data_IF_912574082675
#
_entry.id   IF_912574082675
#
_cell.length_a   1.000
_cell.length_b   1.000
_cell.length_c   1.000
_cell.angle_alpha   90.00
_cell.angle_beta   90.00
_cell.angle_gamma   90.00
#
_symmetry.space_group_name_H-M   'P 1'
#
loop_
_entity.id
_entity.type
_entity.pdbx_description
1 polymer ?
#
# COMPACT_ATOMS: atom_id res chain seq x y z
N UNK A 1 6.52 -18.09 34.34
CA UNK A 1 4.80 -18.70 35.00
C UNK A 1 4.65 -19.49 33.72
N UNK A 2 4.24 -20.60 34.31
CA UNK A 2 3.79 -21.53 33.12
C UNK A 2 3.02 -21.44 31.75
N UNK A 3 1.93 -20.32 32.20
CA UNK A 3 1.62 -19.50 30.71
C UNK A 3 2.64 -19.21 29.65
N UNK A 4 3.94 -18.72 29.97
CA UNK A 4 5.09 -18.30 29.46
C UNK A 4 5.63 -19.51 28.61
N UNK A 5 5.59 -20.28 29.23
CA UNK A 5 6.34 -21.48 29.17
C UNK A 5 5.79 -22.19 27.83
N UNK A 6 4.55 -22.10 28.17
CA UNK A 6 3.55 -22.98 26.90
C UNK A 6 3.52 -22.02 25.66
N UNK A 7 3.39 -20.75 25.53
CA UNK A 7 3.68 -20.00 24.65
C UNK A 7 5.28 -20.44 23.61
N UNK A 8 6.41 -20.48 24.39
CA UNK A 8 7.38 -20.36 24.17
C UNK A 8 7.91 -21.98 23.19
N UNK A 9 6.74 -22.97 24.12
CA UNK A 9 7.10 -24.22 23.29
C UNK A 9 6.09 -24.25 21.99
N UNK A 10 5.30 -23.82 22.04
CA UNK A 10 4.09 -23.61 20.86
C UNK A 10 5.28 -22.59 19.89
N UNK A 11 5.59 -21.84 19.97
CA UNK A 11 6.81 -21.04 19.15
C UNK A 11 7.63 -21.82 18.84
N UNK A 12 8.06 -22.99 19.45
CA UNK A 12 9.48 -23.59 18.98
C UNK A 12 8.45 -24.75 18.16
N UNK A 13 7.21 -25.66 18.35
CA UNK A 13 6.92 -26.44 17.58
C UNK A 13 6.35 -25.79 16.09
N UNK A 14 6.27 -24.50 16.19
CA UNK A 14 5.70 -23.85 14.67
C UNK A 14 7.05 -23.32 13.58
N UNK A 15 8.03 -24.07 12.92
CA UNK A 15 9.28 -23.85 12.54
C UNK A 15 9.15 -22.75 11.41
N UNK A 16 7.92 -22.52 10.92
CA UNK A 16 7.58 -21.28 10.24
C UNK A 16 6.65 -19.94 11.24
N UNK A 17 6.78 -20.23 12.11
CA UNK A 17 6.34 -18.77 12.64
C UNK A 17 6.87 -17.35 12.77
N UNK A 18 8.48 -17.86 12.23
CA UNK A 18 9.42 -16.41 12.40
C UNK A 18 8.97 -16.04 10.75
N UNK A 19 8.49 -17.00 9.71
CA UNK A 19 7.98 -16.21 8.45
C UNK A 19 6.68 -15.55 8.36
N UNK A 20 5.64 -15.73 9.93
CA UNK A 20 4.53 -14.83 9.87
C UNK A 20 5.07 -13.60 9.76
N UNK A 21 4.30 -12.42 8.62
CA UNK A 21 4.67 -11.40 8.69
C UNK A 21 4.30 -10.93 10.33
N UNK A 22 2.83 -11.19 10.52
CA UNK A 22 2.41 -10.47 11.72
C UNK A 22 3.16 -10.80 12.68
N UNK A 23 3.83 -11.86 12.85
CA UNK A 23 4.98 -12.25 14.09
C UNK A 23 6.19 -11.44 14.00
N UNK A 24 6.68 -11.29 12.80
CA UNK A 24 7.61 -10.09 12.57
C UNK A 24 7.70 -8.88 12.58
N UNK A 25 6.13 -8.01 12.35
CA UNK A 25 5.80 -6.43 13.26
C UNK A 25 5.84 -6.73 14.75
N UNK A 26 4.95 -7.86 15.41
CA UNK A 26 4.65 -7.97 16.46
C UNK A 26 6.26 -7.83 17.44
N UNK A 27 7.13 -8.70 16.62
CA UNK A 27 8.57 -8.66 17.63
C UNK A 27 9.29 -7.58 17.24
N UNK A 28 9.25 -7.03 15.78
CA UNK A 28 9.84 -5.39 15.65
C UNK A 28 9.11 -4.57 16.60
N UNK A 29 8.05 -4.50 16.56
CA UNK A 29 7.36 -3.73 17.88
C UNK A 29 7.32 -3.41 19.09
N UNK A 30 7.45 -4.63 19.61
CA UNK A 30 8.29 -4.87 21.52
C UNK A 30 9.48 -4.52 21.10
N UNK A 31 10.48 -4.53 20.39
CA UNK A 31 11.80 -4.15 20.38
C UNK A 31 11.99 -2.65 20.62
N UNK A 32 11.27 -2.41 19.65
CA UNK A 32 11.26 -1.03 19.49
C UNK A 32 10.44 0.35 20.49
N UNK A 33 9.63 -0.60 21.04
CA UNK A 33 8.77 -0.19 22.84
C UNK A 33 9.92 -0.15 23.52
N UNK A 34 11.01 -1.03 24.00
CA UNK A 34 11.98 -1.54 24.79
C UNK A 34 13.29 -0.60 24.50
N UNK A 35 13.07 -0.55 23.27
CA UNK A 35 14.28 0.85 23.27
C UNK A 35 13.96 2.28 23.38
N UNK A 36 12.84 2.30 23.41
CA UNK A 36 12.18 3.40 24.28
C UNK A 36 12.26 4.12 25.26
N UNK A 37 11.43 2.41 26.15
CA UNK A 37 11.78 2.51 27.48
C UNK A 37 13.26 2.20 28.00
N UNK A 38 14.01 1.80 27.21
CA UNK A 38 15.60 2.22 27.98
C UNK A 38 15.86 3.43 27.51
N UNK A 39 15.82 4.08 26.56
CA UNK A 39 15.95 5.97 26.54
C UNK A 39 15.33 6.27 27.43
N UNK A 40 14.27 6.05 27.77
CA UNK A 40 13.59 7.39 29.05
C UNK A 40 14.22 7.21 30.12
N UNK A 41 14.59 5.80 30.47
CA UNK A 41 15.17 5.28 31.56
C UNK A 41 16.69 6.08 31.54
N UNK A 42 17.54 6.11 30.33
CA UNK A 42 18.55 7.16 30.71
C UNK A 42 18.54 8.43 30.92
N UNK A 43 17.03 8.94 29.80
CA UNK A 43 16.89 10.48 30.86
C UNK A 43 16.48 10.81 31.78
N UNK A 44 15.34 9.66 32.37
CA UNK A 44 15.30 9.96 33.91
C UNK A 44 16.51 9.96 34.42
N UNK A 45 17.47 9.31 34.25
CA UNK A 45 18.72 9.14 35.45
C UNK A 45 19.59 10.41 35.04
N UNK A 46 19.64 11.07 33.74
CA UNK A 46 20.06 12.06 33.48
C UNK A 46 19.20 13.65 34.00
N UNK A 47 18.10 13.54 34.54
CA UNK A 47 17.23 14.43 34.75
C UNK A 47 17.39 14.54 36.18
N UNK A 48 17.80 14.06 36.95
CA UNK A 48 17.60 14.01 38.24
C UNK A 48 17.66 15.23 38.86
N UNK A 49 18.05 16.68 38.48
CA UNK A 49 18.68 17.62 39.53
C UNK A 49 17.39 19.22 38.47
N UNK A 50 16.59 18.58 37.52
CA UNK A 50 15.72 18.98 36.59
C UNK A 50 14.72 19.51 36.91
N UNK A 51 14.06 20.91 36.56
CA UNK A 51 12.71 21.20 37.27
C UNK A 51 11.71 20.62 36.95
N UNK A 52 10.37 20.56 37.50
CA UNK A 52 9.58 19.83 37.43
C UNK A 52 8.71 20.02 36.13
N UNK A 53 8.70 21.05 35.26
CA UNK A 53 8.32 21.36 34.20
C UNK A 53 8.81 20.52 33.09
N UNK A 54 10.38 20.45 32.81
CA UNK A 54 11.15 19.74 32.16
C UNK A 54 11.41 17.93 31.91
N UNK A 55 10.92 17.70 33.85
CA UNK A 55 10.26 15.85 34.48
C UNK A 55 8.74 15.94 33.36
N UNK A 56 7.91 16.74 33.77
CA UNK A 56 6.49 16.52 32.90
C UNK A 56 6.76 16.14 31.82
N UNK A 57 7.08 17.49 30.44
CA UNK A 57 7.62 17.27 29.47
C UNK A 57 8.08 15.92 28.77
N UNK A 58 9.36 15.57 29.87
CA UNK A 58 9.63 14.19 29.61
C UNK A 58 8.62 13.28 29.58
N UNK A 59 7.99 13.08 30.26
CA UNK A 59 6.38 12.00 30.50
C UNK A 59 6.22 12.32 29.41
N UNK A 60 5.77 12.95 29.25
CA UNK A 60 4.63 13.60 27.76
C UNK A 60 5.00 13.05 26.68
N UNK A 61 7.00 13.19 26.52
CA UNK A 61 7.71 12.73 25.13
C UNK A 61 7.15 11.42 25.29
N UNK A 62 7.52 10.00 26.42
CA UNK A 62 7.37 9.17 26.07
C UNK A 62 6.29 8.12 25.22
N UNK A 63 5.16 8.41 25.38
CA UNK A 63 4.30 7.78 24.42
C UNK A 63 4.33 8.27 22.88
N UNK A 64 5.27 8.95 22.68
CA UNK A 64 5.47 9.91 21.31
C UNK A 64 6.94 9.35 20.85
N UNK A 65 7.78 8.70 21.73
CA UNK A 65 9.15 8.08 21.44
C UNK A 65 8.73 6.96 21.27
N UNK A 66 7.62 6.32 21.93
CA UNK A 66 7.32 4.78 21.86
C UNK A 66 6.72 3.99 20.70
N UNK A 67 5.87 4.91 19.97
CA UNK A 67 5.15 5.44 19.15
C UNK A 67 6.23 4.97 17.90
N UNK A 68 7.17 6.16 17.63
CA UNK A 68 8.60 6.04 16.63
C UNK A 68 9.15 5.22 16.83
N UNK A 69 9.38 4.97 17.54
CA UNK A 69 10.46 3.47 17.81
C UNK A 69 10.17 2.78 17.59
N UNK A 70 8.25 2.01 18.28
CA UNK A 70 7.85 1.16 17.39
C UNK A 70 8.09 1.14 15.63
N UNK A 71 7.30 2.28 15.08
CA UNK A 71 7.23 2.12 13.97
C UNK A 71 8.70 2.63 13.05
N UNK A 72 9.46 3.22 13.58
CA UNK A 72 10.80 2.98 12.55
C UNK A 72 11.53 1.24 12.60
N UNK A 73 10.70 0.77 13.92
CA UNK A 73 11.48 -0.86 14.06
C UNK A 73 10.90 -1.92 13.22
N UNK A 74 9.34 -1.60 12.79
CA UNK A 74 8.80 -2.36 12.18
C UNK A 74 8.87 -1.75 10.82
N UNK A 75 9.24 -0.69 10.04
CA UNK A 75 9.40 -0.08 9.08
C UNK A 75 9.95 -1.41 7.50
N UNK A 76 11.75 -1.66 8.03
CA UNK A 76 12.30 -2.92 7.60
C UNK A 76 11.21 -3.79 7.42
N UNK A 77 10.25 -4.59 7.82
CA UNK A 77 9.59 -5.68 7.36
C UNK A 77 8.38 -5.49 6.32
N UNK A 78 8.01 -4.06 7.23
CA UNK A 78 6.69 -3.48 6.06
C UNK A 78 7.66 -3.35 4.56
N UNK A 79 8.80 -3.05 4.29
CA UNK A 79 9.21 -2.12 3.28
C UNK A 79 9.50 -3.81 2.45
N UNK A 80 10.21 -4.95 3.58
CA UNK A 80 10.57 -6.38 2.61
C UNK A 80 9.43 -7.27 2.51
N UNK A 81 8.78 -6.58 2.81
CA UNK A 81 6.80 -7.56 2.39
C UNK A 81 6.47 -6.14 1.24
N UNK A 82 6.93 -5.45 0.56
CA UNK A 82 5.89 -4.55 -0.05
C UNK A 82 5.07 -3.61 0.22
N UNK A 83 5.07 -3.65 1.20
CA UNK A 83 3.42 -3.02 2.68
C UNK A 83 3.96 -1.62 2.71
N UNK A 84 2.95 -1.08 2.62
CA UNK A 84 2.91 1.01 2.43
C UNK A 84 3.46 1.24 3.15
N UNK A 85 4.70 1.28 4.06
CA UNK A 85 4.64 2.34 5.31
C UNK A 85 4.08 3.62 5.37
N UNK A 86 2.64 4.35 7.05
CA UNK A 86 2.05 4.79 6.77
C UNK A 86 2.92 5.85 7.63
N UNK A 87 3.10 7.31 6.95
CA UNK A 87 3.84 8.33 7.70
C UNK A 87 2.62 9.08 8.62
N UNK A 88 1.66 9.34 8.04
CA UNK A 88 0.45 9.54 9.03
C UNK A 88 0.31 8.49 10.58
N UNK A 89 0.79 7.29 10.56
CA UNK A 89 0.17 6.79 11.10
C UNK A 89 1.04 6.66 12.36
N UNK A 90 2.19 7.08 12.30
CA UNK A 90 2.76 8.16 13.84
C UNK A 90 2.07 9.17 14.46
N UNK A 91 1.52 9.97 13.66
CA UNK A 91 0.77 10.74 14.88
C UNK A 91 -0.52 10.58 14.73
N UNK A 92 -1.08 9.64 14.25
CA UNK A 92 -2.50 9.31 14.46
C UNK A 92 -2.19 8.15 15.85
N UNK A 93 -1.37 7.58 15.95
CA UNK A 93 -1.00 6.80 17.09
C UNK A 93 -0.72 7.07 18.46
N UNK A 94 -0.06 8.20 18.15
CA UNK A 94 0.00 9.23 19.44
C UNK A 94 -0.88 9.84 19.73
N UNK A 95 -1.92 10.38 18.90
CA UNK A 95 -3.11 10.84 19.16
C UNK A 95 -4.18 9.70 19.56
N UNK A 96 -3.93 8.32 19.22
CA UNK A 96 -4.91 7.31 19.24
C UNK A 96 -4.72 7.01 20.86
N UNK A 97 -3.60 6.47 21.03
CA UNK A 97 -3.19 6.13 22.54
C UNK A 97 -3.78 6.68 23.61
N UNK A 98 -3.64 8.12 23.64
CA UNK A 98 -4.12 9.20 24.31
C UNK A 98 -5.51 8.72 24.24
N UNK A 99 -6.60 8.56 23.34
CA UNK A 99 -7.48 8.70 23.42
C UNK A 99 -8.29 7.26 24.22
N UNK A 100 -7.67 6.25 23.31
CA UNK A 100 -8.07 5.29 23.96
C UNK A 100 -8.13 4.59 25.13
N UNK A 101 -7.22 5.21 25.99
CA UNK A 101 -7.49 5.00 27.73
C UNK A 101 -8.34 5.44 28.38
N UNK A 102 -8.88 6.78 28.26
CA UNK A 102 -10.41 7.07 28.44
C UNK A 102 -11.28 6.54 27.98
N UNK A 103 -11.05 5.69 27.16
CA UNK A 103 -12.63 5.06 26.07
C UNK A 103 -12.63 3.81 26.57
N UNK A 104 -11.58 3.26 26.81
CA UNK A 104 -11.50 1.87 27.84
C UNK A 104 -12.00 2.04 29.35
N UNK A 105 -11.56 2.85 29.95
CA UNK A 105 -11.98 3.05 31.66
C UNK A 105 -13.58 3.25 31.59
N UNK A 106 -14.04 4.31 30.29
CA UNK A 106 -15.39 4.43 30.23
C UNK A 106 -16.38 3.16 29.54
N UNK A 107 -15.86 2.53 28.90
CA UNK A 107 -16.42 1.57 28.94
C UNK A 107 -16.43 0.35 29.90
N UNK A 108 -15.43 0.32 30.52
CA UNK A 108 -15.42 -0.51 31.82
C UNK A 108 -16.49 -0.07 32.81
N UNK A 109 -16.37 1.46 32.58
CA UNK A 109 -17.30 2.29 33.54
C UNK A 109 -18.92 1.62 33.04
N UNK A 110 -19.31 1.72 32.19
CA UNK A 110 -20.33 1.28 31.13
C UNK A 110 -20.86 0.10 31.80
N UNK A 111 -20.06 -0.99 31.86
CA UNK A 111 -20.20 -2.48 32.27
C UNK A 111 -20.59 -2.65 33.42
N UNK A 112 -19.41 -1.94 34.73
CA UNK A 112 -20.25 -1.73 35.42
C UNK A 112 -20.87 -0.89 35.87
N UNK A 113 -22.01 -0.18 35.67
CA UNK A 113 -22.76 0.74 35.70
C UNK A 113 -24.17 -0.09 35.24
N UNK A 114 -23.89 -0.72 34.07
CA UNK A 114 -25.19 -1.48 33.36
C UNK A 114 -25.78 -3.28 34.31
N UNK A 115 -24.68 -3.37 35.07
CA UNK A 115 -24.41 -4.47 35.79
C UNK A 115 -25.17 -4.26 37.21
N UNK A 116 -25.27 -3.08 37.50
CA UNK A 116 -26.53 -2.65 38.79
C UNK A 116 -27.48 -2.15 38.54
N UNK A 117 -29.35 -2.86 38.45
CA UNK A 117 -30.17 -2.40 38.48
C UNK A 117 -30.80 -0.59 38.77
N UNK A 118 -30.24 -0.45 40.00
CA UNK A 118 -30.71 0.78 40.35
C UNK A 118 -29.43 1.94 39.79
N UNK A 119 -28.35 1.35 38.68
CA UNK A 119 -27.95 2.80 38.09
C UNK A 119 -28.01 2.75 36.70
N UNK A 120 -29.48 2.14 36.37
CA UNK A 120 -30.00 2.06 34.83
C UNK A 120 -30.24 3.27 34.07
N UNK A 121 -30.61 4.80 35.01
CA UNK A 121 -30.46 5.78 34.40
C UNK A 121 -29.47 6.36 34.40
N UNK A 122 -28.36 6.18 34.20
CA UNK A 122 -26.70 6.16 34.05
C UNK A 122 -25.90 5.93 33.12
N UNK A 123 -26.69 4.21 32.52
CA UNK A 123 -26.01 3.82 31.72
C UNK A 123 -26.23 4.35 30.28
N UNK A 124 -27.54 4.73 30.50
CA UNK A 124 -27.94 6.26 28.72
C UNK A 124 -26.59 6.97 28.95
N UNK A 125 -26.45 7.73 29.83
CA UNK A 125 -25.55 9.19 29.91
C UNK A 125 -24.27 8.07 29.19
N UNK A 126 -23.64 7.26 30.36
CA UNK A 126 -22.02 6.43 30.18
C UNK A 126 -22.21 6.57 28.47
N UNK A 127 -23.10 5.57 27.70
CA UNK A 127 -22.86 4.85 26.66
C UNK A 127 -22.99 6.45 25.70
N UNK A 128 -23.69 7.22 26.05
CA UNK A 128 -23.88 8.55 24.85
C UNK A 128 -21.93 9.07 25.51
N UNK A 129 -21.92 9.23 26.08
CA UNK A 129 -20.30 9.94 26.34
C UNK A 129 -19.67 9.30 25.63
N UNK A 130 -19.44 7.71 25.96
CA UNK A 130 -18.55 6.87 25.17
C UNK A 130 -18.45 7.01 23.55
N UNK A 131 -20.26 7.00 23.15
CA UNK A 131 -20.57 7.31 21.91
C UNK A 131 -19.79 8.13 21.06
N UNK A 132 -19.88 9.57 21.45
CA UNK A 132 -19.42 10.71 21.31
C UNK A 132 -17.68 10.83 21.28
N UNK A 133 -17.28 10.02 22.39
CA UNK A 133 -15.86 10.02 22.25
C UNK A 133 -15.20 8.78 20.93
N UNK A 134 -15.83 7.83 20.86
CA UNK A 134 -15.21 6.82 20.04
C UNK A 134 -15.79 7.52 18.61
N UNK A 135 -16.97 8.37 18.45
CA UNK A 135 -17.20 9.04 17.40
C UNK A 135 -16.08 10.30 16.96
N UNK A 136 -15.49 10.77 17.69
CA UNK A 136 -14.47 11.98 17.91
C UNK A 136 -13.13 11.19 17.33
N UNK A 137 -12.89 10.18 18.31
CA UNK A 137 -11.88 9.13 17.52
C UNK A 137 -11.54 8.46 16.32
N UNK A 138 -12.81 7.83 15.76
CA UNK A 138 -12.97 7.61 14.27
C UNK A 138 -12.55 8.51 13.25
N UNK A 139 -13.64 10.19 13.45
CA UNK A 139 -13.30 11.04 12.83
C UNK A 139 -11.26 11.48 12.62
N UNK A 140 -11.02 11.61 13.90
CA UNK A 140 -9.72 12.12 13.99
C UNK A 140 -8.74 11.40 13.13
N UNK A 141 -8.96 9.68 13.19
CA UNK A 141 -8.62 8.57 12.44
C UNK A 141 -8.88 8.95 10.83
N UNK A 142 -9.99 9.29 10.96
CA UNK A 142 -10.31 9.19 9.36
C UNK A 142 -9.59 10.52 8.81
N UNK A 143 -9.52 11.55 9.63
CA UNK A 143 -8.34 12.94 9.09
C UNK A 143 -7.69 13.01 9.17
N UNK A 144 -6.60 12.32 9.67
CA UNK A 144 -5.34 11.68 9.73
C UNK A 144 -5.04 10.87 8.60
N UNK A 145 -6.15 9.53 7.74
CA UNK A 145 -5.82 8.85 6.87
C UNK A 145 -5.98 9.84 5.53
N UNK A 146 -6.56 10.97 5.86
CA UNK A 146 -7.28 11.53 4.70
C UNK A 146 -6.01 12.85 3.90
N UNK A 147 -4.97 12.80 5.28
CA UNK A 147 -3.77 13.34 4.56
C UNK A 147 -2.69 13.37 3.25
N UNK A 148 -2.79 13.83 2.49
CA UNK A 148 -1.58 13.27 1.40
C UNK A 148 -0.14 12.74 1.95
N UNK A 149 0.14 12.04 1.66
CA UNK A 149 1.04 10.83 1.76
C UNK A 149 0.49 10.26 3.78
N UNK A 150 -0.31 9.76 3.33
CA UNK A 150 -0.36 8.95 4.21
C UNK A 150 -0.03 8.06 4.96
N UNK A 151 -0.30 7.56 3.58
CA UNK A 151 1.05 5.99 3.49
C UNK A 151 1.63 5.92 1.93
N UNK A 152 2.91 5.55 2.09
CA UNK A 152 4.34 5.62 0.93
C UNK A 152 4.95 4.20 0.48
N UNK A 153 4.70 4.04 -0.75
CA UNK A 153 5.28 2.25 -0.72
C UNK A 153 6.81 2.99 -1.13
N UNK A 154 7.54 2.66 -0.67
CA UNK A 154 9.22 2.60 -0.97
C UNK A 154 9.78 1.59 -1.85
N UNK A 155 10.65 1.78 -2.42
CA UNK A 155 11.64 1.11 -3.29
C UNK A 155 11.93 0.04 -2.31
N UNK A 156 12.21 -1.27 -2.64
CA UNK A 156 12.16 -2.24 -1.61
C UNK A 156 13.98 -2.26 -1.49
N UNK A 157 14.30 -2.47 -2.70
CA UNK A 157 16.19 -2.68 -2.36
C UNK A 157 16.39 -1.77 -1.92
N UNK A 158 16.38 -0.24 -2.03
CA UNK A 158 17.09 0.87 -1.86
C UNK A 158 16.74 1.17 -0.55
N UNK A 159 15.30 0.96 -0.15
CA UNK A 159 14.94 1.40 1.46
C UNK A 159 15.93 0.49 2.28
N UNK A 160 15.39 -1.35 1.89
CA UNK A 160 16.12 -2.06 2.57
C UNK A 160 17.69 -1.63 3.46
N UNK A 161 18.55 -1.10 2.05
CA UNK A 161 19.99 -0.69 1.92
C UNK A 161 20.13 0.58 3.32
N UNK A 162 19.11 1.27 2.60
CA UNK A 162 19.33 2.39 3.53
C UNK A 162 18.97 2.11 4.98
N UNK A 163 17.86 1.69 5.28
CA UNK A 163 18.12 0.99 6.55
C UNK A 163 18.50 -0.11 7.60
N UNK A 164 19.31 -0.45 6.47
CA UNK A 164 20.63 -1.33 7.50
C UNK A 164 21.56 -0.55 7.82
N UNK A 165 22.06 0.28 6.80
CA UNK A 165 22.94 1.81 6.90
C UNK A 165 22.63 2.22 8.30
N UNK A 166 21.33 2.56 8.26
CA UNK A 166 20.89 3.34 9.68
C UNK A 166 21.10 2.47 10.88
N UNK A 167 20.32 1.18 10.86
CA UNK A 167 20.52 0.39 12.11
C UNK A 167 22.25 0.24 12.17
N UNK A 168 22.91 0.00 11.41
CA UNK A 168 24.48 -0.03 11.69
C UNK A 168 24.96 1.11 12.64
N UNK A 169 24.35 2.30 11.56
CA UNK A 169 24.94 3.53 13.04
C UNK A 169 24.22 3.99 14.00
N UNK A 170 23.00 3.68 14.47
CA UNK A 170 22.20 3.80 15.38
C UNK A 170 23.10 2.43 16.33
N UNK A 171 23.66 1.45 15.57
CA UNK A 171 24.23 0.36 16.93
C UNK A 171 25.52 1.13 17.35
N UNK A 172 26.36 1.77 16.46
CA UNK A 172 27.59 2.08 17.07
C UNK A 172 27.83 3.17 18.01
N UNK A 173 26.92 3.93 17.75
CA UNK A 173 26.48 5.38 18.26
C UNK A 173 25.76 4.38 19.80
N UNK A 174 25.41 3.74 19.51
CA UNK A 174 25.15 3.02 21.10
C UNK A 174 25.97 2.78 21.64
N UNK A 175 26.55 1.87 21.40
CA UNK A 175 28.16 1.20 21.49
C UNK A 175 29.05 2.47 22.46
N UNK A 176 28.77 3.43 21.21
CA UNK A 176 29.53 4.55 21.85
C UNK A 176 28.74 5.51 22.91
N UNK A 177 27.83 5.37 23.40
CA UNK A 177 27.49 5.94 24.77
C UNK A 177 26.57 7.55 24.17
N UNK A 178 26.78 7.48 22.52
CA UNK A 178 26.04 8.64 22.35
C UNK A 178 25.00 9.17 21.94
N UNK A 179 24.29 8.07 22.55
CA UNK A 179 22.61 7.81 21.62
C UNK A 179 21.66 9.86 21.17
N UNK A 180 21.93 10.95 22.18
CA UNK A 180 21.33 11.54 22.12
C UNK A 180 21.53 12.35 20.81
N UNK A 181 22.96 12.54 20.44
CA UNK A 181 23.15 12.89 19.41
C UNK A 181 23.38 12.12 17.83
N UNK A 182 22.92 11.31 17.92
CA UNK A 182 22.68 10.03 16.97
C UNK A 182 21.06 10.17 16.61
N UNK A 183 20.39 10.46 17.22
CA UNK A 183 18.73 10.47 16.90
C UNK A 183 18.68 11.97 16.01
N UNK A 184 18.83 12.90 16.14
CA UNK A 184 18.72 13.97 14.79
C UNK A 184 19.37 13.62 13.66
N UNK A 185 20.66 12.86 13.69
CA UNK A 185 21.27 12.82 12.70
C UNK A 185 20.80 11.41 11.84
N UNK A 186 19.88 10.37 12.61
CA UNK A 186 19.48 9.04 11.91
C UNK A 186 17.97 9.49 11.44
N UNK A 187 17.16 10.53 12.19
CA UNK A 187 16.27 11.38 11.79
C UNK A 187 16.75 12.30 10.79
N UNK A 188 17.39 12.52 10.31
CA UNK A 188 17.90 13.36 8.97
C UNK A 188 18.22 12.41 7.96
N UNK A 189 18.73 11.53 7.84
CA UNK A 189 19.24 10.36 7.13
C UNK A 189 17.56 9.40 6.76
N UNK A 190 17.14 9.53 7.81
CA UNK A 190 15.76 8.85 7.32
C UNK A 190 15.25 9.83 6.38
N UNK A 191 14.88 11.05 6.56
CA UNK A 191 13.77 12.11 5.83
C UNK A 191 14.62 12.01 4.68
N UNK A 192 16.20 11.79 4.77
CA UNK A 192 16.54 12.56 3.16
C UNK A 192 16.71 10.89 2.39
N UNK A 193 16.55 9.63 2.79
CA UNK A 193 16.11 8.44 2.27
C UNK A 193 14.97 8.71 1.56
N UNK A 194 14.02 8.61 2.44
CA UNK A 194 12.86 8.56 2.27
C UNK A 194 12.44 9.59 0.24
N UNK A 195 12.94 11.05 1.47
CA UNK A 195 12.74 12.22 -0.13
C UNK A 195 13.88 11.58 -1.46
N UNK A 196 14.72 10.64 -1.35
CA UNK A 196 15.55 10.10 -2.39
C UNK A 196 14.90 9.04 -3.20
N UNK A 197 14.05 8.25 -1.92
CA UNK A 197 13.12 7.35 -2.23
C UNK A 197 11.96 7.87 -3.41
N UNK A 198 11.31 9.05 -2.95
CA UNK A 198 9.93 9.35 -3.28
C UNK A 198 10.91 10.22 -5.12
N UNK A 199 11.85 10.59 -4.87
CA UNK A 199 12.60 11.58 -5.94
C UNK A 199 13.17 9.80 -7.05
N UNK A 200 13.43 9.08 -6.36
CA UNK A 200 13.91 7.92 -7.82
C UNK A 200 12.23 7.09 -8.35
N UNK A 201 11.12 7.38 -7.50
CA UNK A 201 9.98 6.75 -8.02
C UNK A 201 9.20 8.05 -8.82
N UNK A 202 10.06 9.47 -9.19
CA UNK A 202 9.42 10.20 -9.55
C UNK A 202 9.51 9.74 -11.29
N UNK A 203 8.49 10.11 -12.00
CA UNK A 203 8.05 9.61 -13.78
C UNK A 203 8.04 8.42 -14.08
N UNK A 204 8.17 7.67 -12.55
CA UNK A 204 8.15 6.08 -12.83
C UNK A 204 6.71 5.76 -12.85
N UNK A 205 6.26 5.63 -14.34
CA UNK A 205 4.90 4.59 -14.27
C UNK A 205 5.24 2.57 -13.91
N UNK A 206 4.17 2.36 -13.05
CA UNK A 206 4.07 0.96 -12.57
C UNK A 206 2.57 1.00 -13.26
N UNK A 207 2.97 -0.41 -13.58
CA UNK A 207 1.61 -1.34 -14.30
C UNK A 207 1.34 -2.94 -13.45
N UNK A 208 0.13 -3.15 -12.81
CA UNK A 208 0.14 -4.13 -12.21
C UNK A 208 -1.35 -4.80 -12.74
N UNK A 209 -1.07 -6.17 -12.40
CA UNK A 209 -2.29 -6.96 -13.11
C UNK A 209 -3.13 -7.35 -11.52
N UNK A 210 -4.57 -6.46 -11.29
CA UNK A 210 -4.93 -7.09 -9.55
C UNK A 210 -6.21 -7.56 -10.22
N UNK A 211 -7.12 -8.60 -9.56
CA UNK A 211 -8.18 -9.41 -9.01
C UNK A 211 -7.94 -10.94 -9.88
N UNK A 212 -9.33 -11.10 -10.15
CA UNK A 212 -9.41 -12.53 -10.91
C UNK A 212 -8.59 -12.52 -12.14
N UNK A 213 -7.62 -13.97 -11.86
CA UNK A 213 -6.61 -14.84 -12.93
C UNK A 213 -6.82 -14.31 -14.33
N UNK A 214 -8.02 -15.14 -14.58
CA UNK A 214 -8.42 -15.16 -16.14
C UNK A 214 -9.12 -13.57 -16.31
N UNK A 215 -9.79 -12.38 -16.15
CA UNK A 215 -9.71 -11.32 -16.64
C UNK A 215 -9.58 -10.11 -15.66
N UNK A 216 -7.63 -10.04 -14.89
CA UNK A 216 -7.71 -8.80 -13.90
C UNK A 216 -7.55 -7.72 -14.56
N UNK A 217 -8.04 -6.56 -13.85
CA UNK A 217 -7.74 -5.11 -13.94
C UNK A 217 -6.34 -4.72 -14.20
N UNK A 218 -6.00 -4.22 -15.00
CA UNK A 218 -4.40 -3.38 -14.80
C UNK A 218 -5.24 -2.13 -14.18
N UNK A 219 -4.14 -1.51 -13.73
CA UNK A 219 -3.43 -0.77 -12.52
C UNK A 219 -2.33 0.36 -13.26
N UNK A 220 -2.71 1.30 -13.52
CA UNK A 220 -1.67 2.14 -13.32
C UNK A 220 -1.50 3.36 -12.71
N UNK A 221 -0.13 3.32 -12.02
CA UNK A 221 0.24 4.01 -10.67
C UNK A 221 1.42 5.17 -11.44
N UNK A 222 1.56 6.31 -11.62
CA UNK A 222 2.41 7.47 -11.81
C UNK A 222 2.26 8.66 -10.53
N UNK A 223 3.30 8.80 -10.52
CA UNK A 223 3.51 9.78 -8.81
C UNK A 223 2.30 9.99 -7.89
N UNK A 224 1.53 8.86 -7.53
CA UNK A 224 0.46 8.58 -6.82
C UNK A 224 -0.66 8.89 -7.39
N UNK A 225 -0.94 9.31 -8.68
CA UNK A 225 -1.81 9.37 -9.85
C UNK A 225 -2.32 8.09 -10.19
N UNK A 226 -3.54 7.61 -10.24
CA UNK A 226 -4.01 6.36 -11.04
C UNK A 226 -5.11 6.17 -12.01
N UNK A 227 -4.57 5.25 -13.23
CA UNK A 227 -5.64 5.14 -13.72
C UNK A 227 -6.24 4.14 -13.75
N UNK A 228 -7.47 3.54 -13.62
CA UNK A 228 -7.88 1.74 -13.44
C UNK A 228 -8.29 1.42 -14.72
N UNK A 229 -7.98 0.35 -15.62
CA UNK A 229 -8.42 -0.35 -16.47
C UNK A 229 -9.50 -1.21 -16.07
N UNK A 230 -10.96 -1.39 -15.75
CA UNK A 230 -11.88 -1.82 -15.19
C UNK A 230 -12.24 -3.64 -16.00
N UNK A 231 -12.35 -4.21 -15.74
CA UNK A 231 -12.74 -5.45 -16.39
C UNK A 231 -13.12 -6.60 -15.31
N UNK A 232 -14.21 -7.46 -15.67
CA UNK A 232 -14.84 -8.05 -14.50
C UNK A 232 -16.48 -7.91 -13.69
N UNK A 233 -15.84 -8.42 -12.69
CA UNK A 233 -16.98 -7.82 -11.54
C UNK A 233 -16.75 -7.39 -9.77
N UNK A 234 -17.31 -8.02 -9.68
CA UNK A 234 -17.47 -7.28 -7.94
C UNK A 234 -16.31 -7.57 -6.84
N UNK A 235 -15.36 -9.11 -7.25
CA UNK A 235 -14.42 -9.88 -6.52
C UNK A 235 -13.39 -8.27 -7.17
N UNK A 236 -12.94 -7.93 -8.42
CA UNK A 236 -11.88 -7.03 -9.13
C UNK A 236 -12.01 -5.83 -8.33
N UNK A 237 -13.21 -5.49 -8.62
CA UNK A 237 -13.26 -4.10 -7.76
C UNK A 237 -12.93 -3.78 -6.05
N UNK A 238 -13.26 -5.38 -5.50
CA UNK A 238 -12.30 -5.25 -3.93
C UNK A 238 -11.24 -5.23 -4.12
N UNK A 239 -10.26 -6.16 -4.86
CA UNK A 239 -9.02 -6.44 -5.40
C UNK A 239 -8.56 -4.79 -5.68
N UNK A 240 -9.20 -4.12 -6.63
CA UNK A 240 -8.66 -3.05 -6.63
C UNK A 240 -8.16 -2.08 -5.49
N UNK A 241 -9.70 -1.77 -5.06
CA UNK A 241 -9.70 -1.17 -3.57
C UNK A 241 -8.36 -0.83 -2.65
N UNK A 242 -7.94 -2.20 -2.40
CA UNK A 242 -6.95 -3.01 -1.63
C UNK A 242 -6.00 -2.45 -2.38
N UNK A 243 -5.73 -2.53 -3.79
CA UNK A 243 -4.30 -2.02 -4.23
C UNK A 243 -4.32 -0.87 -3.82
N UNK A 244 -5.32 -0.19 -3.93
CA UNK A 244 -4.56 1.15 -4.49
C UNK A 244 -4.75 1.79 -2.88
N UNK A 245 -5.12 1.40 -1.94
CA UNK A 245 -5.43 1.77 -0.59
C UNK A 245 -3.98 2.33 0.15
N UNK A 246 -2.73 1.65 -0.48
CA UNK A 246 -1.49 2.21 0.12
C UNK A 246 -0.65 2.99 -1.42
N UNK A 247 -1.02 3.21 -2.38
CA UNK A 247 -0.24 3.59 -3.56
C UNK A 247 -1.28 4.88 -4.15
N UNK A 248 -2.39 5.14 -4.04
CA UNK A 248 -2.68 6.21 -4.91
C UNK A 248 -3.17 7.13 -3.71
N UNK A 249 -2.56 8.38 -4.24
CA UNK A 249 -2.82 9.59 -3.62
C UNK A 249 -4.13 10.48 -3.54
N UNK A 250 -5.05 9.78 -3.06
CA UNK A 250 -6.74 9.78 -3.24
C UNK A 250 -7.26 9.08 -4.77
N UNK A 251 -8.40 9.85 -4.78
CA UNK A 251 -8.96 8.87 -5.88
C UNK A 251 -8.69 9.16 -7.40
N UNK A 252 -8.65 7.55 -7.79
CA UNK A 252 -7.91 7.73 -9.19
C UNK A 252 -8.49 8.81 -10.04
N UNK A 253 -7.49 9.23 -11.07
CA UNK A 253 -7.90 9.93 -11.88
C UNK A 253 -9.56 9.80 -12.89
N UNK A 254 -8.73 8.48 -13.11
CA UNK A 254 -9.48 7.80 -14.35
C UNK A 254 -9.76 6.88 -14.30
N UNK A 255 -10.94 6.57 -13.98
CA UNK A 255 -11.38 4.77 -14.27
C UNK A 255 -12.11 4.59 -15.92
N UNK A 256 -11.22 3.80 -16.63
CA UNK A 256 -11.81 3.18 -18.17
C UNK A 256 -12.74 1.80 -17.71
N UNK A 257 -13.79 2.07 -17.85
CA UNK A 257 -14.78 0.40 -17.99
C UNK A 257 -15.21 -0.13 -19.17
N UNK A 258 -13.68 -1.11 -19.52
CA UNK A 258 -14.28 -2.17 -20.50
C UNK A 258 -14.98 -2.83 -20.64
N UNK A 259 -16.12 -3.13 -19.65
CA UNK A 259 -16.58 -4.33 -19.71
C UNK A 259 -17.75 -3.67 -20.69
N UNK A 260 -18.37 -5.26 -21.41
CA UNK A 260 -19.45 -4.87 -22.64
C UNK A 260 -20.74 -4.57 -22.06
N UNK A 261 -20.82 -5.01 -20.99
CA UNK A 261 -22.09 -4.36 -20.24
C UNK A 261 -21.65 -3.51 -19.23
N UNK A 262 -21.70 -2.56 -19.08
CA UNK A 262 -21.77 -1.36 -18.04
C UNK A 262 -22.51 -1.68 -17.01
N UNK A 263 -22.15 -2.03 -15.41
CA UNK A 263 -23.11 -1.75 -14.76
C UNK A 263 -22.70 -0.18 -13.57
N UNK A 264 -23.78 0.64 -12.83
CA UNK A 264 -23.11 0.95 -11.29
C UNK A 264 -21.82 0.20 -10.76
N UNK A 265 -20.63 1.49 -10.73
CA UNK A 265 -19.76 0.81 -9.83
C UNK A 265 -20.04 1.82 -8.36
N UNK A 266 -19.72 0.78 -7.74
CA UNK A 266 -19.66 1.67 -6.48
C UNK A 266 -18.08 1.85 -5.93
N UNK A 267 -17.13 2.53 -7.01
CA UNK A 267 -16.41 2.83 -7.09
C UNK A 267 -15.96 4.70 -7.24
N UNK A 268 -15.38 5.32 -6.63
CA UNK A 268 -15.60 6.93 -6.71
C UNK A 268 -13.80 7.33 -7.41
N UNK A 269 -13.89 7.47 -8.25
CA UNK A 269 -13.01 8.12 -9.64
C UNK A 269 -12.88 9.77 -9.96
N UNK A 270 -12.38 10.42 -10.24
CA UNK A 270 -12.71 11.50 -10.41
C UNK A 270 -13.14 11.75 -11.81
N UNK A 271 -12.95 10.69 -12.73
CA UNK A 271 -13.48 11.20 -13.97
C UNK A 271 -13.98 9.15 -14.26
N UNK A 272 -14.99 9.35 -14.89
CA UNK A 272 -15.26 7.47 -15.43
C UNK A 272 -15.44 7.69 -16.93
N UNK A 273 -14.90 6.75 -17.48
CA UNK A 273 -14.88 6.63 -19.05
C UNK A 273 -15.59 5.29 -19.18
N UNK A 274 -16.68 5.38 -19.92
CA UNK A 274 -17.49 4.24 -20.20
C UNK A 274 -16.79 4.07 -21.85
N UNK A 275 -17.08 2.32 -21.83
CA UNK A 275 -16.58 2.60 -24.04
C UNK A 275 -17.58 2.75 -24.66
N UNK A 276 -18.93 2.56 -24.42
CA UNK A 276 -20.34 2.88 -24.83
C UNK A 276 -20.89 4.34 -25.26
N UNK A 277 -19.87 4.87 -24.41
CA UNK A 277 -20.40 6.24 -24.83
C UNK A 277 -19.37 6.92 -25.69
N UNK A 278 -18.12 6.55 -25.95
CA UNK A 278 -17.11 6.34 -27.00
C UNK A 278 -17.30 6.75 -27.93
N UNK A 279 -16.65 7.34 -28.99
CA UNK A 279 -16.76 7.19 -30.34
C UNK A 279 -15.56 5.57 -30.75
N UNK A 280 -15.85 5.41 -31.74
CA UNK A 280 -15.00 4.04 -32.47
C UNK A 280 -13.65 4.59 -31.90
N UNK A 281 -13.03 5.58 -31.98
CA UNK A 281 -11.44 5.61 -31.68
C UNK A 281 -11.60 7.07 -31.24
N UNK A 282 -10.73 7.21 -30.12
CA UNK A 282 -10.54 8.75 -29.16
C UNK A 282 -9.06 8.14 -28.64
N UNK A 283 -8.37 10.04 -28.63
CA UNK A 283 -7.08 9.78 -28.16
C UNK A 283 -7.53 11.27 -26.76
N UNK A 284 -6.97 10.16 -25.83
CA UNK A 284 -6.91 11.19 -24.66
C UNK A 284 -5.59 11.25 -23.98
N UNK A 285 -4.94 12.46 -23.28
CA UNK A 285 -4.04 12.80 -22.36
C UNK A 285 -4.78 12.42 -20.62
N UNK A 286 -4.01 11.62 -20.50
CA UNK A 286 -4.40 10.89 -18.69
C UNK A 286 -3.33 11.59 -18.41
N UNK A 287 -2.60 11.47 -17.83
CA UNK A 287 -1.23 11.42 -16.43
C UNK A 287 -0.18 12.49 -17.64
N UNK A 288 0.86 13.16 -16.62
CA UNK A 288 1.95 13.47 -16.72
C UNK A 288 2.57 12.64 -17.98
N UNK A 289 2.76 13.19 -19.40
CA UNK A 289 3.43 12.66 -20.53
C UNK A 289 2.68 10.88 -21.24
N UNK A 290 1.33 10.65 -20.71
CA UNK A 290 1.00 9.57 -21.11
C UNK A 290 -0.36 10.55 -21.94
N UNK A 291 -0.51 9.30 -23.03
CA UNK A 291 -1.76 9.02 -23.68
C UNK A 291 -2.09 7.78 -23.83
N UNK A 292 -3.34 7.91 -23.91
CA UNK A 292 -4.00 6.81 -23.95
C UNK A 292 -5.06 6.80 -25.17
N UNK A 293 -5.19 5.88 -26.17
CA UNK A 293 -5.79 5.35 -27.29
C UNK A 293 -7.07 4.57 -27.00
N UNK A 294 -8.00 5.12 -27.15
CA UNK A 294 -9.62 3.94 -26.96
C UNK A 294 -9.88 3.39 -27.97
N UNK A 295 -10.02 2.42 -28.64
CA UNK A 295 -10.66 1.91 -29.27
C UNK A 295 -11.95 0.82 -29.42
N UNK A 296 -12.62 1.22 -29.89
CA UNK A 296 -14.13 0.61 -29.07
C UNK A 296 -14.98 -0.28 -30.65
N UNK A 297 -15.30 -1.11 -30.57
CA UNK A 297 -16.44 -2.04 -31.35
C UNK A 297 -17.37 -2.21 -30.70
N UNK A 298 -18.88 -2.66 -31.10
CA UNK A 298 -19.89 -3.03 -30.64
C UNK A 298 -19.74 -3.91 -29.54
N UNK A 299 -18.69 -4.64 -28.91
CA UNK A 299 -18.46 -5.95 -27.96
C UNK A 299 -17.19 -6.18 -27.53
N UNK A 300 -16.09 -5.64 -27.82
CA UNK A 300 -14.97 -5.51 -27.61
C UNK A 300 -14.18 -4.17 -27.51
N UNK A 301 -13.13 -4.14 -26.69
CA UNK A 301 -12.43 -2.31 -26.19
C UNK A 301 -11.20 -3.16 -26.20
N UNK A 302 -10.40 -1.74 -26.57
CA UNK A 302 -8.97 -2.07 -26.59
C UNK A 302 -8.77 -0.79 -25.86
N UNK A 303 -7.69 -0.44 -25.23
CA UNK A 303 -6.90 0.79 -25.12
C UNK A 303 -5.65 0.17 -24.75
N UNK A 304 -4.85 1.28 -25.43
CA UNK A 304 -3.12 1.26 -25.98
C UNK A 304 -3.08 2.76 -24.92
N UNK A 305 -1.98 2.87 -23.88
CA UNK A 305 -1.38 3.31 -23.28
C UNK A 305 0.09 3.75 -23.83
N UNK A 306 -0.13 4.77 -24.22
CA UNK A 306 1.84 5.48 -24.15
C UNK A 306 2.48 5.89 -23.34
N UNK A 307 3.61 5.32 -23.33
CA UNK A 307 4.35 5.78 -22.15
C UNK A 307 6.02 5.78 -22.82
N UNK A 308 6.09 6.99 -22.70
CA UNK A 308 7.84 7.09 -23.33
C UNK A 308 7.75 6.97 -24.59
N UNK A 309 6.88 6.78 -25.86
CA UNK A 309 7.58 5.87 -26.97
C UNK A 309 7.42 4.61 -26.74
N UNK A 310 6.37 4.01 -25.50
CA UNK A 310 6.26 2.28 -25.69
C UNK A 310 4.74 2.42 -25.61
N UNK A 311 4.17 1.54 -26.19
CA UNK A 311 2.21 0.99 -26.25
C UNK A 311 2.29 -0.32 -25.47
N UNK A 312 1.52 0.27 -24.30
CA UNK A 312 0.80 -1.21 -23.67
C UNK A 312 -0.76 -1.26 -24.01
N UNK A 313 -0.82 -2.22 -24.57
CA UNK A 313 -2.36 -2.62 -24.60
C UNK A 313 -3.01 -3.42 -23.37
N UNK A 314 -4.41 -3.17 -23.05
CA UNK A 314 -5.07 -3.36 -22.32
C UNK A 314 -6.57 -4.07 -23.24
N UNK A 315 -6.62 -5.15 -23.37
CA UNK A 315 -8.15 -5.38 -24.53
C UNK A 315 -9.41 -6.18 -23.31
N UNK A 316 -10.38 -6.28 -23.58
CA UNK A 316 -11.61 -6.61 -23.57
C UNK A 316 -12.85 -7.46 -24.78
N UNK A 317 -12.25 -8.24 -24.99
CA UNK A 317 -12.84 -9.21 -26.42
C UNK A 317 -12.35 -9.16 -27.59
N UNK A 318 -12.56 -9.51 -28.51
CA UNK A 318 -11.44 -9.67 -29.66
C UNK A 318 -12.22 -8.28 -30.52
N UNK A 319 -11.28 -7.38 -30.83
CA UNK A 319 -11.39 -6.46 -31.80
C UNK A 319 -11.08 -6.45 -33.16
N UNK A 320 -11.81 -5.82 -33.77
CA UNK A 320 -11.04 -6.01 -35.26
C UNK A 320 -11.04 -4.29 -35.54
N UNK A 321 -9.63 -4.35 -36.16
CA UNK A 321 -8.94 -3.14 -36.62
C UNK A 321 -8.80 -3.11 -37.91
N UNK A 322 -9.23 -1.84 -38.80
CA UNK A 322 -8.71 -1.81 -40.12
C UNK A 322 -6.80 -2.10 -40.20
N UNK A 323 -6.17 -1.83 -39.35
CA UNK A 323 -4.98 -1.79 -39.60
C UNK A 323 -4.39 -2.35 -37.97
N UNK A 324 -3.42 -3.66 -37.99
CA UNK A 324 -2.66 -3.66 -36.83
C UNK A 324 -2.24 -3.13 -35.60
N UNK A 325 -2.38 -3.10 -34.23
CA UNK A 325 -1.73 -2.02 -34.43
C UNK A 325 -0.32 -2.70 -32.90
N UNK A 326 0.48 -2.48 -33.11
CA UNK A 326 2.09 -2.66 -32.89
C UNK A 326 2.06 -2.47 -31.37
N UNK A 327 2.09 -3.32 -30.66
CA UNK A 327 2.31 -3.25 -29.02
C UNK A 327 3.34 -3.66 -28.61
N UNK A 328 3.98 -3.17 -27.31
CA UNK A 328 5.32 -3.86 -26.93
C UNK A 328 4.87 -4.87 -26.09
N UNK A 329 3.70 -4.44 -24.84
CA UNK A 329 3.04 -5.47 -23.59
C UNK A 329 1.50 -5.22 -23.98
N UNK A 330 1.43 -6.59 -24.00
CA UNK A 330 -0.38 -7.01 -24.34
C UNK A 330 -0.46 -7.48 -22.93
N UNK A 331 -1.11 -7.07 -22.00
CA UNK A 331 -2.04 -7.03 -20.81
C UNK A 331 -3.32 -7.98 -20.35
N UNK A 332 -2.84 -9.13 -20.13
CA UNK A 332 -4.21 -10.27 -19.82
C UNK A 332 -5.08 -10.20 -20.82
N UNK A 333 -4.18 -10.42 -21.58
CA UNK A 333 -5.76 -10.65 -22.77
C UNK A 333 -6.80 -11.62 -22.49
N UNK A 334 -8.51 -11.43 -22.08
CA UNK A 334 -9.40 -12.72 -22.04
C UNK A 334 -9.69 -13.04 -22.90
N UNK A 335 -9.44 -12.87 -24.31
CA UNK A 335 -9.29 -13.36 -25.88
C UNK A 335 -8.55 -12.82 -26.62
N UNK A 336 -8.08 -13.78 -27.16
CA UNK A 336 -7.17 -12.71 -28.06
C UNK A 336 -7.22 -11.90 -29.38
N UNK A 337 -6.83 -10.61 -29.30
CA UNK A 337 -7.26 -9.66 -30.07
C UNK A 337 -6.45 -9.82 -31.61
N UNK A 338 -6.94 -10.22 -32.24
CA UNK A 338 -6.68 -10.24 -33.79
C UNK A 338 -5.92 -9.47 -34.30
N UNK A 339 -6.30 -8.06 -33.84
CA UNK A 339 -5.97 -7.19 -34.71
C UNK A 339 -4.57 -6.20 -33.56
N UNK A 340 -4.27 -6.98 -32.68
CA UNK A 340 -2.63 -6.36 -32.08
C UNK A 340 -1.94 -7.92 -32.15
N UNK A 341 -0.52 -6.65 -32.20
CA UNK A 341 0.76 -7.55 -32.52
C UNK A 341 1.27 -7.31 -31.23
N UNK A 342 1.24 -7.83 -30.67
CA UNK A 342 2.24 -7.85 -29.10
C UNK A 342 3.42 -8.06 -29.15
N UNK A 343 4.70 -7.53 -28.80
CA UNK A 343 5.97 -8.18 -28.24
C UNK A 343 5.90 -9.30 -27.08
N UNK A 344 5.42 -8.37 -26.34
CA UNK A 344 5.26 -9.93 -24.77
C UNK A 344 3.82 -9.70 -24.47
N UNK A 345 3.50 -10.38 -24.01
CA UNK A 345 1.91 -10.74 -23.10
C UNK A 345 2.40 -11.38 -21.66
N UNK A 346 1.84 -9.93 -20.75
CA UNK A 346 2.15 -10.41 -19.18
C UNK A 346 0.22 -11.05 -18.71
N UNK A 347 0.66 -12.14 -18.20
CA UNK A 347 -0.64 -12.95 -18.25
C UNK A 347 -0.50 -13.65 -16.77
N UNK A 348 -1.78 -13.94 -15.83
CA UNK A 348 -2.22 -14.23 -14.75
C UNK A 348 -2.93 -15.45 -14.64
N UNK A 349 -3.26 -16.00 -15.68
CA UNK A 349 -3.84 -17.40 -15.75
C UNK A 349 -3.35 -18.68 -15.98
N UNK A 350 -3.15 -19.35 -15.65
CA UNK A 350 -2.68 -20.69 -15.62
C UNK A 350 -2.93 -21.55 -16.77
N UNK A 351 -3.97 -21.32 -17.77
CA UNK A 351 -4.23 -22.03 -18.95
C UNK A 351 -5.23 -21.42 -19.60
N UNK A 352 -4.56 -19.87 -19.88
CA UNK A 352 -5.54 -19.31 -21.25
C UNK A 352 -5.85 -19.92 -22.32
N UNK A 353 -7.03 -19.53 -22.71
CA UNK A 353 -7.77 -20.48 -23.89
C UNK A 353 -7.01 -19.87 -25.11
N UNK A 354 -6.39 -18.80 -25.22
CA UNK A 354 -5.76 -18.05 -26.52
C UNK A 354 -3.96 -18.33 -26.72
N UNK A 355 -3.18 -19.43 -25.55
CA UNK A 355 -2.34 -19.76 -25.66
C UNK A 355 -2.01 -20.36 -27.12
N UNK A 356 -2.52 -20.76 -27.90
CA UNK A 356 -2.36 -21.29 -29.35
C UNK A 356 -2.13 -20.86 -30.06
N UNK A 357 -2.93 -19.01 -30.06
CA UNK A 357 -2.63 -17.91 -30.84
C UNK A 357 -1.75 -17.48 -30.35
N UNK A 358 -0.60 -17.32 -29.60
CA UNK A 358 0.67 -16.18 -29.18
C UNK A 358 1.82 -16.50 -29.87
N UNK A 359 2.05 -16.98 -30.88
CA UNK A 359 2.62 -16.86 -31.74
C UNK A 359 3.86 -16.13 -31.72
N UNK A 360 5.05 -16.16 -32.27
CA UNK A 360 5.89 -15.20 -32.45
C UNK A 360 6.17 -14.17 -31.12
N UNK A 361 5.54 -14.20 -29.99
CA UNK A 361 5.92 -12.99 -28.83
C UNK A 361 6.30 -13.75 -27.75
N UNK A 362 6.68 -12.97 -26.40
CA UNK A 362 7.66 -13.64 -25.29
C UNK A 362 6.13 -13.50 -24.65
N UNK A 363 6.26 -15.17 -23.94
CA UNK A 363 4.92 -14.48 -22.87
C UNK A 363 5.51 -14.53 -21.10
N UNK A 364 4.66 -13.77 -20.90
CA UNK A 364 5.13 -13.63 -18.91
C UNK A 364 3.98 -14.09 -18.00
N UNK A 365 4.44 -14.98 -17.23
CA UNK A 365 3.56 -15.46 -16.40
C UNK A 365 4.22 -14.50 -15.25
N UNK A 366 2.65 -14.59 -14.20
CA UNK A 366 3.08 -13.93 -13.02
C UNK A 366 2.21 -14.72 -11.97
N UNK A 367 2.13 -15.48 -10.91
CA UNK A 367 1.59 -15.75 -9.66
C UNK A 367 0.48 -14.88 -9.31
N UNK A 368 0.93 -13.90 -8.29
CA UNK A 368 0.26 -12.83 -8.03
C UNK A 368 0.50 -11.43 -8.21
N UNK A 369 -0.35 -10.54 -8.68
CA UNK A 369 -0.30 -9.19 -9.06
C UNK A 369 1.01 -9.09 -10.01
N UNK A 370 1.33 -9.49 -10.97
CA UNK A 370 2.37 -9.34 -11.34
C UNK A 370 2.09 -8.10 -11.95
N UNK A 371 3.28 -7.59 -12.16
CA UNK A 371 3.42 -6.26 -12.45
C UNK A 371 4.63 -5.45 -13.67
N UNK A 372 4.80 -4.82 -13.83
CA UNK A 372 5.64 -4.09 -14.95
C UNK A 372 5.88 -2.21 -14.49
N UNK A 373 7.23 -2.45 -14.47
CA UNK A 373 7.57 -0.67 -14.46
C UNK A 373 8.26 -0.09 -15.47
N UNK A 374 7.66 0.88 -15.90
CA UNK A 374 8.43 1.68 -16.87
C UNK A 374 8.95 2.91 -16.51
N UNK A 375 10.42 3.40 -17.16
CA UNK A 375 10.73 4.44 -17.01
C UNK A 375 10.93 5.18 -18.51
N UNK A 376 10.17 6.27 -19.00
CA UNK A 376 10.89 7.15 -19.78
C UNK A 376 12.24 6.92 -20.96
N UNK A 377 12.27 6.53 -21.94
CA UNK A 377 13.90 6.00 -22.41
C UNK A 377 14.78 4.49 -21.65
N UNK A 378 14.54 3.94 -21.01
CA UNK A 378 14.46 2.53 -20.39
C UNK A 378 13.81 1.47 -20.61
N UNK A 379 14.64 0.25 -20.52
CA UNK A 379 13.86 -0.86 -20.54
C UNK A 379 12.66 -0.98 -19.76
N UNK A 380 12.02 -2.18 -19.87
CA UNK A 380 10.99 -2.25 -19.25
C UNK A 380 10.94 -3.21 -18.10
N UNK A 381 11.09 -3.09 -16.61
CA UNK A 381 11.60 -3.50 -15.37
C UNK A 381 9.99 -4.47 -15.20
N UNK A 382 10.69 -5.93 -15.14
CA UNK A 382 9.27 -6.64 -14.66
C UNK A 382 9.20 -7.22 -13.28
N UNK A 383 8.00 -6.92 -12.69
CA UNK A 383 8.23 -7.59 -11.33
C UNK A 383 7.41 -8.89 -10.99
N UNK A 384 7.45 -9.67 -10.24
CA UNK A 384 6.97 -10.93 -10.11
C UNK A 384 6.34 -11.80 -11.43
N UNK A 385 6.86 -11.42 -12.84
CA UNK A 385 6.31 -12.34 -13.35
C UNK A 385 7.92 -13.35 -14.41
N UNK A 386 7.39 -14.41 -14.65
CA UNK A 386 8.21 -15.90 -14.97
C UNK A 386 7.94 -15.51 -16.40
N UNK A 387 9.08 -15.41 -17.08
CA UNK A 387 9.41 -15.31 -18.83
C UNK A 387 9.18 -17.36 -19.06
N UNK A 388 8.03 -17.49 -19.94
CA UNK A 388 7.80 -18.66 -20.51
C UNK A 388 8.12 -18.70 -22.16
N UNK A 389 9.29 -19.39 -22.45
CA UNK A 389 9.27 -19.66 -23.87
C UNK A 389 7.97 -20.91 -24.36
N UNK A 390 7.83 -20.04 -25.55
CA UNK A 390 6.91 -20.85 -26.44
C UNK A 390 7.65 -21.69 -27.19
N UNK A 391 7.51 -22.77 -27.20
CA UNK A 391 7.92 -24.13 -27.43
C UNK A 391 7.35 -24.52 -29.30
#
# INVERSE_FOLDING_TARGET
SAASDVYKRQGLQNAYAPCDIGFQLSFCAVLGVQAAAALTRAEERAAGDKPAAVRLLCRLAEPVQSAALASLATLPVLVAHGMAASLAGLVCNVLVVWMLQPALQMGILLLAVSAVPFLLPFTNLTALLLSLWLKLLLWLVERCAALPFASVCLPQRYTLFVLAVLGMLAAAYWHAKKLRACLPAVAACAVLAVGMGLWMQRDVVQLALVGAANNPCVVCVQNGKTVVFFRGGESNLAAVKNYLAGRSRGKPVLLVDLRAKPTELDFAAAEVVTMQEQPDFATRPVLDGLALDLYHNKSASLAVLEVGGRHIAVGAGNIQLAEPVRVDVLCAPGSWPDAVQPDTVLYTSTAPKWLDKAENCTLRYGEEEPGLTLRPGRSILWEEAQTVAVQ
#
